data_IF_056558496366
#
_entry.id   IF_056558496366
#
_cell.length_a   1.000
_cell.length_b   1.000
_cell.length_c   1.000
_cell.angle_alpha   90.00
_cell.angle_beta   90.00
_cell.angle_gamma   90.00
#
_symmetry.space_group_name_H-M   'P 1'
#
loop_
_entity.id
_entity.type
_entity.pdbx_description
1 polymer ?
#
# COMPACT_ATOMS: atom_id res chain seq x y z
N UNK A 1 -25.71 18.32 -17.44
CA UNK A 1 -24.74 18.17 -16.29
C UNK A 1 -23.47 17.46 -17.44
N UNK A 2 -22.05 17.85 -17.40
CA UNK A 2 -21.15 17.28 -17.79
C UNK A 2 -20.65 16.60 -16.35
N UNK A 3 -20.55 15.47 -16.93
CA UNK A 3 -19.67 14.14 -15.83
C UNK A 3 -18.62 14.33 -16.38
N UNK A 4 -16.92 14.95 -14.97
CA UNK A 4 -15.76 14.79 -15.46
C UNK A 4 -15.34 16.26 -15.43
N UNK A 5 -15.96 17.21 -14.35
CA UNK A 5 -15.05 18.04 -13.71
C UNK A 5 -12.95 17.43 -13.08
N UNK A 6 -12.57 17.90 -13.43
CA UNK A 6 -11.37 17.69 -12.17
C UNK A 6 -11.59 17.88 -10.60
N UNK A 7 -12.46 16.56 -10.41
CA UNK A 7 -12.92 16.52 -8.80
C UNK A 7 -11.75 17.51 -7.82
N UNK A 8 -12.48 17.98 -7.15
CA UNK A 8 -11.43 19.00 -5.96
C UNK A 8 -10.15 18.21 -5.63
N UNK A 9 -9.36 18.04 -5.54
CA UNK A 9 -8.37 17.37 -5.40
C UNK A 9 -8.18 17.14 -3.80
N UNK A 10 -8.14 18.10 -2.97
CA UNK A 10 -8.53 17.93 -1.89
C UNK A 10 -9.54 16.85 -1.10
N UNK A 11 -10.84 17.19 -1.92
CA UNK A 11 -12.06 16.25 -1.74
C UNK A 11 -11.65 14.41 -1.77
N UNK A 12 -10.73 14.97 -2.66
CA UNK A 12 -10.22 13.23 -3.22
C UNK A 12 -9.66 12.92 -2.01
N UNK A 13 -8.53 13.50 -1.52
CA UNK A 13 -7.52 12.64 -0.63
C UNK A 13 -8.43 12.14 0.88
N UNK A 14 -9.30 13.86 1.03
CA UNK A 14 -10.42 13.56 2.36
C UNK A 14 -10.75 12.17 2.46
N UNK A 15 -11.97 11.93 1.60
CA UNK A 15 -12.59 10.75 1.04
C UNK A 15 -11.73 9.45 1.39
N UNK A 16 -10.72 8.81 0.45
CA UNK A 16 -9.78 8.07 0.24
C UNK A 16 -9.16 8.13 2.04
N UNK A 17 -8.85 8.42 2.72
CA UNK A 17 -8.78 8.48 4.03
C UNK A 17 -9.69 8.27 4.62
N UNK A 18 -11.24 8.53 4.96
CA UNK A 18 -11.79 7.70 5.61
C UNK A 18 -12.99 6.51 5.02
N UNK A 19 -12.52 6.39 3.68
CA UNK A 19 -12.46 5.02 3.05
C UNK A 19 -11.84 3.95 4.16
N UNK A 20 -10.02 4.30 4.32
CA UNK A 20 -9.31 3.87 4.65
C UNK A 20 -9.90 3.50 6.09
N UNK A 21 -10.21 4.23 6.64
CA UNK A 21 -10.59 4.57 7.99
C UNK A 21 -11.97 3.46 8.03
N UNK A 22 -12.69 3.52 7.54
CA UNK A 22 -13.72 2.58 6.99
C UNK A 22 -13.47 1.02 7.12
N UNK A 23 -12.77 1.01 6.05
CA UNK A 23 -11.64 -0.35 6.23
C UNK A 23 -11.16 -0.72 7.09
N UNK A 24 -10.36 0.21 8.06
CA UNK A 24 -10.01 -0.21 9.69
C UNK A 24 -10.83 -1.04 10.23
N UNK A 25 -11.75 -0.16 10.53
CA UNK A 25 -13.57 -0.09 11.54
C UNK A 25 -13.66 -1.85 11.10
N UNK A 26 -13.81 -2.05 9.33
CA UNK A 26 -14.63 -3.44 9.28
C UNK A 26 -13.90 -4.19 9.65
N UNK A 27 -11.98 -4.21 9.33
CA UNK A 27 -11.41 -5.32 9.35
C UNK A 27 -11.40 -5.25 11.33
N UNK A 28 -11.37 -4.26 12.23
CA UNK A 28 -11.42 -4.41 13.68
C UNK A 28 -12.91 -5.18 14.45
N UNK A 29 -13.84 -4.62 13.45
CA UNK A 29 -15.10 -5.63 14.00
C UNK A 29 -15.00 -6.86 13.36
N UNK A 30 -14.57 -7.24 12.43
CA UNK A 30 -14.49 -8.73 11.73
C UNK A 30 -13.36 -9.85 13.16
N UNK A 31 -12.16 -9.04 13.09
CA UNK A 31 -11.00 -9.54 13.93
C UNK A 31 -11.83 -9.83 15.34
N UNK A 32 -12.33 -9.20 15.69
CA UNK A 32 -12.63 -8.97 16.86
C UNK A 32 -13.76 -10.48 17.27
N UNK A 33 -14.85 -10.36 16.45
CA UNK A 33 -15.25 -11.50 16.46
C UNK A 33 -14.87 -12.96 16.28
N UNK A 34 -13.80 -12.90 15.25
CA UNK A 34 -13.19 -13.89 15.04
C UNK A 34 -12.75 -14.65 16.18
N UNK A 35 -11.56 -13.59 16.84
CA UNK A 35 -10.92 -14.18 17.79
C UNK A 35 -11.67 -14.55 18.78
N UNK A 36 -12.88 -14.19 19.56
CA UNK A 36 -13.65 -14.69 20.09
C UNK A 36 -14.22 -16.24 19.91
N UNK A 37 -14.21 -16.62 18.58
CA UNK A 37 -14.86 -18.00 18.32
C UNK A 37 -13.56 -18.85 17.94
N UNK A 38 -12.13 -18.10 18.25
CA UNK A 38 -11.36 -19.19 18.08
C UNK A 38 -10.30 -19.21 19.35
N UNK A 39 -10.77 -18.52 20.22
CA UNK A 39 -10.03 -18.38 21.18
C UNK A 39 -9.52 -19.67 22.31
N UNK A 40 -10.73 -20.38 22.16
CA UNK A 40 -10.20 -21.79 22.82
C UNK A 40 -9.57 -22.79 21.71
N UNK A 41 -9.60 -22.24 20.88
CA UNK A 41 -8.67 -23.11 19.36
C UNK A 41 -7.83 -23.35 18.99
N UNK A 42 -6.75 -21.74 19.79
CA UNK A 42 -5.85 -21.46 19.11
C UNK A 42 -4.42 -21.30 20.08
N UNK A 43 -3.64 -22.18 20.28
CA UNK A 43 -3.00 -22.11 20.81
C UNK A 43 -1.58 -21.55 20.26
N UNK A 44 -0.28 -21.32 21.22
CA UNK A 44 0.76 -20.37 20.83
C UNK A 44 1.40 -21.39 19.69
N UNK A 45 1.09 -23.25 19.13
CA UNK A 45 1.62 -23.58 18.31
C UNK A 45 0.94 -24.24 16.66
N UNK A 46 -0.67 -23.40 17.24
CA UNK A 46 -1.61 -23.41 16.17
C UNK A 46 -1.58 -22.19 15.45
N UNK A 47 -1.69 -22.88 13.92
CA UNK A 47 -2.48 -20.87 12.85
C UNK A 47 -3.92 -22.14 11.96
N UNK A 48 -4.63 -21.07 12.22
CA UNK A 48 -5.56 -21.49 11.52
C UNK A 48 -5.85 -20.57 10.09
N UNK A 49 -5.88 -21.63 9.12
CA UNK A 49 -6.11 -21.06 8.03
C UNK A 49 -7.56 -19.96 7.69
N UNK A 50 -7.58 -18.88 7.59
CA UNK A 50 -8.83 -18.47 6.76
C UNK A 50 -9.07 -18.16 5.32
N UNK A 51 -9.76 -18.92 4.66
CA UNK A 51 -10.16 -18.93 3.26
C UNK A 51 -10.75 -17.09 3.10
N UNK A 52 -10.02 -16.25 2.24
CA UNK A 52 -11.21 -15.19 2.03
C UNK A 52 -11.60 -14.99 0.93
N UNK A 53 -12.11 -15.84 0.07
CA UNK A 53 -13.14 -16.54 -0.86
C UNK A 53 -14.41 -17.24 -0.16
N UNK A 54 -13.82 -17.66 1.11
CA UNK A 54 -15.28 -18.52 1.95
C UNK A 54 -15.59 -17.45 3.31
N UNK A 55 -14.92 -18.31 4.63
CA UNK A 55 -15.60 -18.03 5.97
C UNK A 55 -15.45 -16.75 6.29
N UNK A 56 -14.93 -15.57 5.52
CA UNK A 56 -14.60 -14.35 6.09
C UNK A 56 -14.27 -13.25 5.32
N UNK A 57 -15.52 -12.79 4.32
CA UNK A 57 -15.38 -11.88 3.06
C UNK A 57 -15.06 -10.59 3.78
N UNK A 58 -15.40 -10.48 4.87
CA UNK A 58 -15.18 -8.89 5.53
C UNK A 58 -13.85 -8.90 5.65
N UNK A 59 -12.58 -9.65 5.58
CA UNK A 59 -11.04 -9.31 5.88
C UNK A 59 -10.64 -8.94 3.83
N UNK A 60 -11.42 -9.91 3.39
CA UNK A 60 -10.98 -9.53 2.05
C UNK A 60 -11.48 -8.09 1.43
N UNK A 61 -12.46 -8.09 1.88
CA UNK A 61 -13.23 -6.64 1.68
C UNK A 61 -12.65 -5.63 2.56
N UNK A 62 -12.21 -5.28 3.58
CA UNK A 62 -11.41 -4.66 4.42
C UNK A 62 -9.76 -4.50 3.56
N UNK A 63 -9.24 -5.56 3.27
CA UNK A 63 -8.45 -5.64 2.79
C UNK A 63 -7.73 -4.70 1.23
N UNK A 64 -9.02 -5.39 0.76
CA UNK A 64 -9.06 -4.71 -0.28
C UNK A 64 -9.19 -3.06 -0.65
N UNK A 65 -10.29 -2.86 0.03
CA UNK A 65 -10.63 -1.09 0.12
C UNK A 65 -9.76 -0.53 1.02
N UNK A 66 -8.71 -1.28 1.93
CA UNK A 66 -7.29 -0.28 2.05
C UNK A 66 -5.96 0.18 1.30
N UNK A 67 -6.40 -1.12 0.08
CA UNK A 67 -5.12 -1.22 -0.72
C UNK A 67 -5.71 -0.16 -1.69
N UNK A 68 -6.79 -0.25 -2.53
CA UNK A 68 -7.46 0.62 -3.48
C UNK A 68 -7.81 2.06 -3.02
N UNK A 69 -8.23 2.20 -1.80
CA UNK A 69 -7.84 3.76 -1.79
C UNK A 69 -6.54 4.29 -1.82
N UNK A 70 -5.46 3.72 -1.13
CA UNK A 70 -3.84 3.43 -0.82
C UNK A 70 -3.43 3.90 -2.12
N UNK A 71 -3.67 3.37 -2.78
CA UNK A 71 -3.16 3.19 -4.49
C UNK A 71 -3.80 4.36 -5.32
N UNK A 72 -4.82 5.01 -4.60
CA UNK A 72 -5.34 6.23 -5.07
C UNK A 72 -4.92 7.16 -4.89
N UNK A 73 -4.26 7.73 -3.41
CA UNK A 73 -3.77 8.39 -2.67
C UNK A 73 -2.28 8.85 -3.51
N UNK A 74 -1.86 7.45 -3.42
CA UNK A 74 -0.71 7.39 -4.34
C UNK A 74 -0.76 7.90 -5.73
N UNK A 75 -1.85 7.52 -6.65
CA UNK A 75 -2.00 8.22 -7.67
C UNK A 75 -2.56 9.97 -7.76
N UNK A 76 -2.88 10.45 -6.85
CA UNK A 76 -3.58 11.49 -6.63
C UNK A 76 -2.24 12.73 -6.37
N UNK A 77 -0.73 12.06 -5.25
CA UNK A 77 0.18 12.36 -4.83
C UNK A 77 1.00 12.79 -5.70
N UNK A 78 1.39 11.52 -7.03
CA UNK A 78 2.18 11.99 -7.88
C UNK A 78 1.66 12.85 -9.00
N UNK A 79 0.17 13.25 -9.46
CA UNK A 79 -0.25 13.65 -10.06
C UNK A 79 0.09 15.76 -9.52
N UNK A 80 -0.34 15.39 -8.27
CA UNK A 80 -0.11 17.09 -7.45
C UNK A 80 1.56 17.22 -7.33
N UNK A 81 2.44 16.12 -7.24
CA UNK A 81 4.02 16.33 -7.41
C UNK A 81 4.23 16.72 -8.83
N UNK A 82 3.57 16.44 -9.75
CA UNK A 82 4.33 16.66 -10.79
C UNK A 82 3.00 17.76 -11.60
N UNK A 83 2.05 18.06 -10.98
CA UNK A 83 1.77 19.68 -11.48
C UNK A 83 2.09 20.70 -10.80
N UNK A 84 3.01 20.95 -9.50
CA UNK A 84 3.67 21.63 -8.48
C UNK A 84 4.91 21.64 -9.39
N UNK A 85 5.72 20.56 -10.15
CA UNK A 85 6.62 20.61 -11.06
C UNK A 85 7.07 20.92 -11.95
N UNK A 86 5.76 21.35 -12.46
CA UNK A 86 5.71 21.25 -14.45
C UNK A 86 6.21 22.11 -14.75
N UNK A 87 7.03 22.51 -15.75
CA UNK A 87 8.23 23.51 -15.90
C UNK A 87 9.22 23.97 -15.30
N UNK A 88 9.59 22.80 -13.94
CA UNK A 88 11.06 23.02 -13.63
C UNK A 88 11.48 22.28 -14.73
N UNK A 89 13.09 22.31 -13.85
CA UNK A 89 14.10 21.50 -14.52
C UNK A 89 13.98 20.06 -14.43
N UNK A 90 13.20 19.89 -12.78
CA UNK A 90 13.05 18.21 -12.71
C UNK A 90 11.26 18.25 -12.76
N UNK A 91 10.84 17.57 -13.54
CA UNK A 91 10.07 17.19 -13.85
C UNK A 91 9.58 15.86 -12.91
N UNK A 92 8.60 15.76 -11.90
CA UNK A 92 8.03 14.72 -11.37
C UNK A 92 7.31 13.62 -12.30
N UNK A 93 7.98 12.39 -12.41
CA UNK A 93 6.58 11.49 -13.84
C UNK A 93 4.99 11.21 -12.95
N UNK A 94 3.89 11.41 -13.87
CA UNK A 94 2.96 10.90 -13.40
C UNK A 94 2.72 9.79 -13.19
N UNK A 95 3.23 8.73 -13.90
CA UNK A 95 4.09 7.31 -13.62
C UNK A 95 4.51 6.79 -12.66
N UNK A 96 4.23 5.64 -11.85
CA UNK A 96 4.95 5.08 -10.95
C UNK A 96 6.27 4.68 -10.73
N UNK A 97 6.19 3.80 -11.90
CA UNK A 97 7.46 2.78 -12.15
C UNK A 97 8.53 3.90 -12.34
N UNK A 98 8.22 4.86 -13.27
CA UNK A 98 9.27 5.59 -13.61
C UNK A 98 9.88 6.37 -12.45
N UNK A 99 8.68 7.11 -12.20
CA UNK A 99 8.97 8.21 -10.79
C UNK A 99 9.70 6.99 -9.71
N UNK A 100 9.65 6.01 -9.04
CA UNK A 100 10.41 5.20 -8.14
C UNK A 100 11.31 5.04 -8.58
N UNK A 101 12.01 4.75 -9.67
CA UNK A 101 13.54 4.89 -10.52
C UNK A 101 14.07 5.90 -10.34
N UNK A 102 13.29 6.74 -10.66
CA UNK A 102 14.12 8.30 -10.38
C UNK A 102 14.30 9.20 -9.24
N UNK A 103 13.20 8.83 -8.19
CA UNK A 103 13.50 9.01 -6.88
C UNK A 103 14.54 8.13 -5.54
N UNK A 104 14.91 7.06 -6.63
CA UNK A 104 15.75 6.24 -5.74
C UNK A 104 17.01 6.33 -6.21
N UNK A 105 17.07 6.95 -7.61
CA UNK A 105 18.72 7.41 -8.54
C UNK A 105 19.16 8.58 -7.68
N UNK A 106 18.21 9.44 -7.31
CA UNK A 106 18.30 10.96 -6.16
C UNK A 106 18.29 11.90 -7.29
N UNK A 107 17.66 11.62 -8.33
CA UNK A 107 17.19 12.68 -9.33
C UNK A 107 15.82 13.86 -9.12
N UNK A 108 15.40 13.51 -7.89
CA UNK A 108 14.57 14.59 -6.90
C UNK A 108 15.29 15.39 -6.10
N UNK A 109 16.76 14.68 -5.57
CA UNK A 109 17.24 15.28 -4.31
C UNK A 109 17.44 16.92 -4.10
N UNK A 110 17.51 17.16 -5.58
CA UNK A 110 18.21 19.10 -5.72
C UNK A 110 16.91 19.70 -5.73
N UNK A 111 15.69 18.91 -5.55
CA UNK A 111 14.08 19.57 -5.51
C UNK A 111 14.31 20.23 -3.98
N UNK A 112 14.69 19.75 -2.88
CA UNK A 112 14.76 20.35 -1.39
C UNK A 112 13.19 19.75 -0.52
N UNK A 113 12.22 19.50 -1.49
CA UNK A 113 10.77 18.65 -1.16
C UNK A 113 11.17 17.17 -0.16
N UNK A 114 10.35 17.77 1.18
CA UNK A 114 10.95 16.42 2.35
C UNK A 114 10.06 15.35 2.06
N UNK A 115 8.84 15.59 1.44
CA UNK A 115 8.37 14.33 0.39
C UNK A 115 8.95 13.55 -0.26
N UNK A 116 10.08 14.01 -1.04
CA UNK A 116 10.58 13.02 -1.46
C UNK A 116 11.88 11.79 -0.93
N UNK A 117 12.36 12.67 0.14
CA UNK A 117 13.18 11.61 1.26
C UNK A 117 11.91 10.92 2.26
N UNK A 118 11.12 11.49 2.48
CA UNK A 118 10.05 10.30 2.93
C UNK A 118 9.49 9.40 2.52
N UNK A 119 9.13 9.61 1.22
CA UNK A 119 9.16 8.34 0.25
C UNK A 119 9.99 7.42 0.01
N UNK A 120 11.08 8.11 -0.26
CA UNK A 120 12.57 7.44 -0.35
C UNK A 120 12.31 6.59 0.80
N UNK A 121 12.28 6.94 1.66
CA UNK A 121 12.52 5.72 2.89
C UNK A 121 11.73 4.87 2.69
N UNK A 122 10.41 4.86 2.40
CA UNK A 122 9.05 4.23 2.14
C UNK A 122 9.16 3.58 1.24
N UNK A 123 10.00 3.43 0.34
CA UNK A 123 9.84 2.89 -0.53
C UNK A 123 9.63 1.26 -1.17
N UNK A 124 9.80 0.74 -0.41
CA UNK A 124 9.18 -0.98 -0.53
C UNK A 124 7.57 -1.30 0.37
N UNK A 125 7.36 -0.09 0.84
CA UNK A 125 5.81 -0.01 0.89
C UNK A 125 5.23 0.81 0.34
N UNK A 126 5.30 2.10 -0.42
CA UNK A 126 4.85 2.59 -2.18
C UNK A 126 4.48 1.25 -3.24
N UNK A 127 5.79 0.44 -3.25
CA UNK A 127 6.08 -0.92 -4.19
C UNK A 127 4.95 -1.22 -3.93
N UNK A 128 4.62 -2.11 -2.54
CA UNK A 128 3.58 -2.46 -2.08
C UNK A 128 1.96 -2.68 -2.23
N UNK A 129 2.06 -0.97 -2.00
CA UNK A 129 0.58 -0.49 -2.33
C UNK A 129 0.40 -0.96 -4.36
N UNK A 130 1.35 -0.73 -5.11
CA UNK A 130 0.44 -0.74 -6.10
C UNK A 130 0.52 -2.42 -6.44
N UNK A 131 1.32 -3.10 -5.99
CA UNK A 131 1.80 -4.44 -6.39
C UNK A 131 0.55 -4.98 -5.82
N UNK A 132 0.32 -5.10 -4.91
CA UNK A 132 -0.67 -5.92 -3.62
C UNK A 132 -1.88 -5.21 -4.29
N UNK A 133 -2.43 -3.98 -4.47
CA UNK A 133 -3.94 -3.85 -5.47
C UNK A 133 -3.90 -4.36 -6.65
N UNK A 134 -2.58 -4.88 -7.61
CA UNK A 134 -3.24 -5.35 -8.67
C UNK A 134 -3.21 -6.99 -8.13
N UNK A 135 -2.50 -7.50 -7.90
CA UNK A 135 -2.71 -8.71 -7.80
C UNK A 135 -4.29 -9.38 -6.82
N UNK A 136 -4.62 -8.01 -5.75
CA UNK A 136 -5.94 -8.31 -5.36
C UNK A 136 -7.04 -8.42 -6.31
N UNK A 137 -6.68 -7.50 -7.48
CA UNK A 137 -7.56 -7.16 -8.60
C UNK A 137 -7.79 -8.42 -9.45
N UNK A 138 -6.66 -8.83 -9.56
CA UNK A 138 -6.54 -9.80 -11.03
C UNK A 138 -6.48 -11.74 -10.41
N UNK A 139 -6.10 -12.08 -9.35
CA UNK A 139 -6.07 -13.22 -8.51
C UNK A 139 -6.26 -13.10 -6.93
N UNK A 140 -7.33 -12.73 -6.52
CA UNK A 140 -7.91 -12.24 -5.37
C UNK A 140 -7.78 -13.74 -4.31
N UNK A 141 -7.97 -14.89 -4.96
CA UNK A 141 -7.64 -16.02 -4.40
C UNK A 141 -6.24 -16.66 -3.92
N UNK A 142 -5.15 -15.67 -4.89
CA UNK A 142 -3.87 -15.86 -3.99
C UNK A 142 -3.32 -15.37 -2.30
N UNK A 143 -4.69 -14.56 -2.34
CA UNK A 143 -4.30 -14.22 -0.74
C UNK A 143 -5.01 -14.92 -0.01
N UNK A 144 -3.77 -15.50 0.85
CA UNK A 144 -4.18 -16.30 2.24
C UNK A 144 -4.22 -15.64 3.67
N UNK A 145 -5.35 -15.20 4.33
CA UNK A 145 -5.00 -14.94 5.35
C UNK A 145 -5.01 -16.43 6.77
N UNK A 146 -4.71 -15.87 7.49
CA UNK A 146 -4.25 -16.77 8.82
C UNK A 146 -4.48 -16.29 9.92
N UNK A 147 -4.69 -16.85 11.23
CA UNK A 147 -4.76 -16.44 12.38
C UNK A 147 -3.65 -17.07 13.38
N UNK A 148 -2.75 -16.18 13.48
CA UNK A 148 -1.54 -16.97 14.14
C UNK A 148 -1.78 -15.83 15.82
N UNK A 149 -1.70 -17.35 16.64
CA UNK A 149 -2.14 -17.08 18.27
C UNK A 149 -3.28 -16.24 18.49
N UNK A 150 -2.55 -14.61 18.67
CA UNK A 150 -3.31 -13.44 18.74
C UNK A 150 -3.60 -12.46 17.87
N UNK A 151 -2.90 -12.70 16.69
CA UNK A 151 -2.91 -11.44 15.47
C UNK A 151 -3.33 -12.21 14.16
N UNK A 152 -4.29 -11.70 12.62
CA UNK A 152 -4.31 -11.84 11.38
C UNK A 152 -3.26 -11.61 10.59
N UNK A 153 -2.62 -12.26 10.13
CA UNK A 153 -1.78 -12.51 9.10
C UNK A 153 -2.57 -12.61 7.82
N UNK A 154 -1.60 -11.61 6.68
CA UNK A 154 -2.31 -12.01 4.76
C UNK A 154 -0.84 -12.53 4.62
N UNK A 155 -0.63 -13.40 3.45
CA UNK A 155 0.12 -13.94 2.66
C UNK A 155 0.27 -14.11 1.43
N UNK A 156 0.89 -13.08 0.84
CA UNK A 156 1.20 -13.13 -0.78
C UNK A 156 2.11 -13.77 -1.37
N UNK A 157 2.35 -14.00 -2.49
CA UNK A 157 3.11 -14.15 -3.61
C UNK A 157 3.36 -12.65 -4.64
N UNK A 158 4.32 -11.94 -4.33
CA UNK A 158 4.07 -11.33 -5.49
C UNK A 158 4.86 -10.97 -6.74
N UNK A 159 4.66 -11.44 -7.97
CA UNK A 159 5.37 -11.55 -9.27
C UNK A 159 5.99 -9.92 -9.31
N UNK A 160 7.48 -10.11 -9.99
CA UNK A 160 8.54 -9.45 -10.45
C UNK A 160 8.17 -9.25 -11.82
N UNK A 161 7.79 -8.32 -12.03
CA UNK A 161 7.94 -7.88 -13.84
C UNK A 161 9.06 -7.45 -14.28
N UNK A 162 9.47 -7.53 -15.63
CA UNK A 162 10.55 -7.84 -16.09
C UNK A 162 11.05 -5.99 -16.06
N UNK A 163 9.98 -5.04 -16.16
CA UNK A 163 10.60 -3.48 -16.12
C UNK A 163 10.16 -2.96 -14.39
N UNK A 164 10.37 -3.87 -13.41
CA UNK A 164 10.06 -3.80 -11.67
C UNK A 164 11.60 -4.06 -11.43
N UNK A 165 12.63 -4.83 -12.43
CA UNK A 165 13.72 -5.58 -11.78
C UNK A 165 14.88 -4.66 -11.24
N UNK A 166 15.13 -3.01 -12.15
CA UNK A 166 16.26 -2.42 -11.15
C UNK A 166 15.27 -1.47 -10.02
N UNK A 167 14.11 -1.64 -10.18
CA UNK A 167 13.61 -1.11 -8.59
C UNK A 167 14.19 -2.09 -7.31
N UNK A 168 13.76 -3.61 -7.50
CA UNK A 168 14.09 -4.50 -6.20
C UNK A 168 14.88 -4.44 -5.90
N UNK A 169 16.32 -3.93 -6.23
CA UNK A 169 17.51 -3.84 -5.96
C UNK A 169 17.41 -2.75 -4.17
N UNK A 170 16.82 -1.95 -4.82
CA UNK A 170 16.11 -0.73 -3.93
C UNK A 170 15.34 -0.99 -2.37
N UNK A 171 14.75 -2.15 -3.02
CA UNK A 171 13.50 -2.84 -1.80
C UNK A 171 13.77 -3.59 -0.88
N UNK A 172 13.31 -3.56 0.69
CA UNK A 172 13.60 -4.60 1.35
C UNK A 172 12.66 -5.54 1.50
N UNK A 173 13.74 -6.74 0.76
CA UNK A 173 12.75 -7.97 0.63
C UNK A 173 14.09 -8.94 1.02
N UNK A 174 13.15 -9.70 1.65
CA UNK A 174 13.77 -10.99 2.11
C UNK A 174 14.55 -11.91 1.17
N UNK A 175 15.63 -12.63 1.02
CA UNK A 175 15.98 -13.19 -0.03
C UNK A 175 16.46 -12.84 -1.49
N UNK A 176 16.34 -11.52 -1.28
CA UNK A 176 16.80 -11.07 -2.93
C UNK A 176 17.18 -11.76 -4.23
N UNK A 177 18.12 -12.26 -3.93
CA UNK A 177 19.31 -13.13 -4.88
C UNK A 177 18.03 -14.08 -5.62
N UNK A 178 16.96 -14.63 -4.82
CA UNK A 178 16.31 -16.12 -4.81
C UNK A 178 14.99 -15.36 -5.57
N UNK A 179 14.69 -14.44 -4.99
CA UNK A 179 13.41 -13.03 -5.49
C UNK A 179 13.55 -12.94 -7.08
N UNK A 180 14.92 -12.72 -7.20
CA UNK A 180 15.18 -11.96 -8.73
C UNK A 180 14.90 -13.76 -9.27
N UNK A 181 15.92 -13.90 -9.17
CA UNK A 181 16.08 -15.71 -9.86
C UNK A 181 14.34 -16.52 -10.27
N UNK A 182 13.96 -16.46 -8.89
CA UNK A 182 12.18 -16.85 -9.28
C UNK A 182 11.34 -15.84 -9.51
N UNK A 183 11.27 -15.06 -10.02
CA UNK A 183 10.65 -13.23 -10.45
C UNK A 183 9.54 -13.20 -9.77
N UNK A 184 9.65 -13.87 -8.29
CA UNK A 184 8.68 -13.81 -7.63
C UNK A 184 9.33 -13.53 -5.61
N UNK A 185 8.34 -13.28 -4.80
CA UNK A 185 8.65 -12.71 -3.65
C UNK A 185 7.60 -13.42 -2.78
N UNK A 186 7.76 -13.79 -1.64
CA UNK A 186 6.92 -13.64 -0.62
C UNK A 186 6.69 -12.50 0.44
N UNK A 187 5.88 -12.28 0.44
CA UNK A 187 5.52 -10.92 1.64
C UNK A 187 4.35 -11.86 2.60
N UNK A 188 4.40 -11.50 3.76
CA UNK A 188 3.43 -11.67 4.95
C UNK A 188 2.91 -10.36 6.08
N UNK A 189 1.91 -9.67 6.17
CA UNK A 189 1.50 -8.76 6.68
C UNK A 189 0.68 -9.05 7.99
N UNK A 190 1.15 -8.44 9.11
CA UNK A 190 0.52 -8.54 10.05
C UNK A 190 -0.68 -7.60 9.87
N UNK A 191 -1.61 -7.78 9.83
CA UNK A 191 -2.93 -7.13 9.69
C UNK A 191 -3.34 -6.05 11.05
N UNK A 192 -2.83 -6.72 11.95
CA UNK A 192 -3.21 -5.46 13.09
C UNK A 192 -2.78 -4.40 13.50
N UNK A 193 -1.34 -4.85 12.47
CA UNK A 193 -0.25 -3.30 12.14
C UNK A 193 -0.43 -2.77 10.90
N UNK A 194 -0.65 -3.23 9.56
CA UNK A 194 -0.09 -2.77 8.45
C UNK A 194 -2.09 -1.93 8.34
N UNK A 195 -3.25 -2.25 9.05
CA UNK A 195 -4.12 -1.26 8.80
C UNK A 195 -4.07 0.22 9.48
N UNK A 196 -3.69 0.11 10.89
CA UNK A 196 -3.41 1.56 11.28
C UNK A 196 -2.19 2.10 10.80
N UNK A 197 -0.96 1.26 10.24
CA UNK A 197 -0.13 1.74 10.03
C UNK A 197 0.11 2.78 8.28
N UNK A 198 -0.88 1.93 7.89
CA UNK A 198 -1.25 2.67 6.31
C UNK A 198 -2.12 4.51 6.54
N UNK A 199 -2.97 4.11 7.61
CA UNK A 199 -3.87 5.27 7.57
C UNK A 199 -2.78 6.28 8.54
N UNK A 200 -2.02 6.10 9.26
CA UNK A 200 -0.97 6.96 9.55
C UNK A 200 0.47 7.06 8.40
N UNK A 201 1.07 6.54 7.71
CA UNK A 201 1.27 6.53 6.58
C UNK A 201 0.75 7.76 5.90
N UNK A 202 -0.53 7.42 5.43
CA UNK A 202 -1.03 8.61 4.41
C UNK A 202 -1.27 10.17 5.21
N UNK A 203 -1.97 10.10 6.27
CA UNK A 203 -2.01 10.93 7.40
C UNK A 203 -0.37 12.15 7.45
N UNK A 204 0.71 11.25 7.85
CA UNK A 204 2.31 11.62 7.49
C UNK A 204 2.30 12.67 6.01
N UNK A 205 1.96 11.67 5.20
CA UNK A 205 2.50 11.85 3.52
C UNK A 205 1.98 13.33 3.02
N UNK A 206 0.55 13.39 3.63
CA UNK A 206 -0.69 14.52 2.90
C UNK A 206 -0.30 15.79 4.18
N UNK A 207 0.44 15.58 5.35
CA UNK A 207 1.16 16.77 6.04
C UNK A 207 2.34 17.52 5.74
N UNK A 208 3.64 16.25 4.99
CA UNK A 208 4.56 16.96 4.87
C UNK A 208 4.08 17.55 3.07
N UNK A 209 3.34 17.06 2.26
CA UNK A 209 3.28 17.65 0.98
C UNK A 209 2.45 19.11 1.39
N UNK A 210 1.54 18.98 2.21
CA UNK A 210 0.96 20.22 2.32
C UNK A 210 2.03 21.17 2.61
N UNK A 211 3.12 20.55 3.54
CA UNK A 211 3.67 21.97 4.59
C UNK A 211 5.21 21.98 3.31
N UNK A 212 5.20 21.02 1.93
CA UNK A 212 5.90 21.56 1.09
C UNK A 212 5.20 22.27 0.10
N UNK A 213 4.00 22.32 -0.06
CA UNK A 213 3.55 23.04 -1.17
C UNK A 213 2.76 24.26 -0.92
N UNK A 214 2.45 24.76 0.27
CA UNK A 214 2.05 25.46 0.78
C UNK A 214 3.01 26.82 0.94
N UNK A 215 4.06 26.44 0.19
CA UNK A 215 5.46 27.69 0.67
C UNK A 215 5.66 27.69 -0.65
#
# INVERSE_FOLDING_TARGET
MEFGKPEDLHGNIEVRLLSIERAIAQYQFSSEKLKLRFDDKVDQHTSLFIKGFGNEINFLSSFRELFFNSRELLDSLLIKLNTERKGQSIQTSRKFLPFARKLMKGEYDQSGLRIFGFLKINITYIFHIRKIRNEIKNQPANIKFRFVTDHFEAYFRIPIMKDEMELIQFLDIKNKDEALEKMSYHCIYNLDELFPEMLKFWRTCSSILEKDISL
#
